data_IF_057584184265
#
_entry.id   IF_057584184265
#
_cell.length_a   1.000
_cell.length_b   1.000
_cell.length_c   1.000
_cell.angle_alpha   90.00
_cell.angle_beta   90.00
_cell.angle_gamma   90.00
#
_symmetry.space_group_name_H-M   'P 1'
#
loop_
_entity.id
_entity.type
_entity.pdbx_description
1 polymer ?
#
# COMPACT_ATOMS: atom_id res chain seq x y z
N UNK A 1 -4.28 -29.04 11.32
CA UNK A 1 -4.55 -29.22 10.02
C UNK A 1 -5.97 -28.89 9.68
N UNK A 2 -6.82 -27.65 9.48
CA UNK A 2 -8.24 -27.62 9.32
C UNK A 2 -8.41 -28.34 7.98
N UNK A 3 -8.18 -29.56 7.64
CA UNK A 3 -9.14 -29.39 5.65
C UNK A 3 -10.39 -28.83 5.61
N UNK A 4 -9.80 -28.33 5.13
CA UNK A 4 -11.14 -27.61 4.43
C UNK A 4 -11.93 -28.16 3.42
N UNK A 5 -12.54 -29.17 3.72
CA UNK A 5 -13.03 -29.88 2.55
C UNK A 5 -14.50 -28.52 1.59
N UNK A 6 -13.56 -28.10 0.54
CA UNK A 6 -14.93 -27.62 -0.45
C UNK A 6 -15.63 -28.95 -0.73
N UNK A 7 -17.23 -28.44 -0.32
CA UNK A 7 -18.23 -28.84 -1.40
C UNK A 7 -18.46 -28.31 -2.40
N UNK A 8 -17.78 -28.71 -3.61
CA UNK A 8 -18.26 -27.77 -4.87
C UNK A 8 -19.67 -27.33 -4.65
N UNK A 9 -19.47 -26.44 -4.35
CA UNK A 9 -21.31 -25.41 -4.23
C UNK A 9 -21.67 -25.18 -5.77
N UNK A 10 -22.37 -25.79 -6.49
CA UNK A 10 -22.86 -25.19 -7.86
C UNK A 10 -23.49 -23.99 -7.45
N UNK A 11 -23.01 -23.20 -8.47
CA UNK A 11 -23.20 -21.70 -8.79
C UNK A 11 -24.76 -21.42 -9.00
N UNK A 12 -26.30 -20.62 -8.80
CA UNK A 12 -27.06 -20.31 -9.44
C UNK A 12 -27.02 -19.84 -10.48
N UNK A 13 -28.04 -20.12 -11.57
CA UNK A 13 -28.20 -19.44 -13.04
C UNK A 13 -27.90 -17.80 -12.83
N UNK A 14 -28.32 -17.10 -11.75
CA UNK A 14 -28.27 -15.49 -11.86
C UNK A 14 -26.89 -14.77 -11.47
N UNK A 15 -26.37 -15.85 -10.11
CA UNK A 15 -24.73 -16.28 -10.08
C UNK A 15 -24.05 -16.09 -11.07
N UNK A 16 -24.32 -17.32 -11.78
CA UNK A 16 -23.14 -17.65 -12.64
C UNK A 16 -23.11 -16.20 -13.91
N UNK A 17 -24.54 -16.03 -14.41
CA UNK A 17 -24.45 -14.77 -15.29
C UNK A 17 -24.07 -13.42 -14.59
N UNK A 18 -24.11 -13.15 -13.87
CA UNK A 18 -23.37 -12.25 -13.23
C UNK A 18 -22.07 -11.95 -12.85
N UNK A 19 -21.52 -13.23 -12.33
CA UNK A 19 -20.16 -13.34 -12.44
C UNK A 19 -19.55 -13.16 -13.42
N UNK A 20 -19.69 -13.92 -14.57
CA UNK A 20 -19.52 -13.91 -15.87
C UNK A 20 -19.58 -12.77 -16.56
N UNK A 21 -20.18 -11.56 -16.53
CA UNK A 21 -20.54 -10.40 -16.97
C UNK A 21 -19.63 -9.79 -15.97
N UNK A 22 -19.47 -9.10 -14.67
CA UNK A 22 -18.16 -8.84 -13.88
C UNK A 22 -16.91 -9.37 -14.30
N UNK A 23 -16.43 -10.82 -14.57
CA UNK A 23 -15.77 -10.76 -15.13
C UNK A 23 -14.71 -10.35 -16.55
N UNK A 24 -15.81 -10.54 -17.99
CA UNK A 24 -15.56 -9.66 -18.57
C UNK A 24 -15.76 -8.50 -18.44
N UNK A 25 -16.15 -7.64 -17.58
CA UNK A 25 -15.83 -6.05 -17.55
C UNK A 25 -14.21 -5.62 -16.80
N UNK A 26 -14.05 -6.32 -15.77
CA UNK A 26 -13.26 -6.17 -15.34
C UNK A 26 -11.59 -6.56 -15.70
N UNK A 27 -11.67 -7.67 -16.73
CA UNK A 27 -10.55 -8.29 -17.84
C UNK A 27 -10.72 -6.92 -18.43
N UNK A 28 -11.84 -6.26 -19.04
CA UNK A 28 -11.58 -5.32 -20.25
C UNK A 28 -10.98 -4.18 -19.67
N UNK A 29 -11.16 -3.46 -18.67
CA UNK A 29 -11.11 -2.52 -17.85
C UNK A 29 -10.70 -2.72 -16.73
N UNK A 30 -9.12 -3.04 -16.09
CA UNK A 30 -9.32 -3.73 -14.99
C UNK A 30 -8.43 -2.03 -14.34
N UNK A 31 -9.22 -1.71 -12.91
CA UNK A 31 -8.64 -0.83 -12.29
C UNK A 31 -7.13 -0.50 -11.80
N UNK A 32 -6.66 0.23 -11.58
CA UNK A 32 -5.28 0.14 -10.79
C UNK A 32 -5.16 0.20 -10.00
N UNK A 33 -4.02 -1.03 -10.11
CA UNK A 33 -3.24 -1.76 -8.45
C UNK A 33 -4.02 -2.90 -8.48
N UNK A 34 -5.25 -3.57 -9.39
CA UNK A 34 -5.90 -4.70 -8.76
C UNK A 34 -5.83 -5.20 -9.93
N UNK A 35 -5.59 -6.61 -10.42
CA UNK A 35 -5.60 -7.39 -11.00
C UNK A 35 -6.58 -8.42 -10.10
N UNK A 36 -7.16 -9.62 -11.21
CA UNK A 36 -8.52 -10.85 -10.79
C UNK A 36 -7.66 -11.77 -11.87
N UNK A 37 -8.09 -13.40 -11.29
CA UNK A 37 -8.33 -14.14 -11.91
C UNK A 37 -9.07 -15.25 -11.58
N UNK A 38 -9.86 -15.87 -11.82
CA UNK A 38 -11.17 -16.67 -11.81
C UNK A 38 -10.53 -18.02 -12.18
N UNK A 39 -11.15 -19.23 -11.28
CA UNK A 39 -10.78 -20.52 -11.36
C UNK A 39 -11.87 -20.73 -12.43
N UNK A 40 -11.57 -21.58 -13.82
CA UNK A 40 -12.05 -22.04 -14.66
C UNK A 40 -13.24 -23.39 -13.96
N UNK A 41 -12.31 -23.77 -13.39
CA UNK A 41 -13.45 -25.22 -12.41
C UNK A 41 -14.52 -24.61 -11.91
N UNK A 42 -14.05 -23.10 -11.39
CA UNK A 42 -15.35 -22.90 -10.07
C UNK A 42 -15.30 -21.27 -9.93
N UNK A 43 -16.11 -20.69 -11.28
CA UNK A 43 -16.64 -19.42 -10.92
C UNK A 43 -16.96 -18.56 -9.85
N UNK A 44 -17.09 -19.43 -8.86
CA UNK A 44 -17.37 -19.36 -7.19
C UNK A 44 -16.16 -18.85 -6.36
N UNK A 45 -14.95 -19.01 -6.68
CA UNK A 45 -13.73 -18.89 -6.84
C UNK A 45 -12.62 -18.37 -7.33
N UNK A 46 -12.54 -16.94 -7.10
CA UNK A 46 -11.60 -15.61 -7.59
C UNK A 46 -10.29 -15.77 -7.19
N UNK A 47 -9.08 -15.49 -7.24
CA UNK A 47 -7.88 -14.76 -6.66
C UNK A 47 -8.14 -13.15 -7.61
N UNK A 48 -7.56 -12.71 -6.41
CA UNK A 48 -7.12 -11.12 -6.70
C UNK A 48 -5.58 -11.23 -6.18
N UNK A 49 -4.70 -10.12 -7.28
CA UNK A 49 -3.12 -9.14 -6.97
C UNK A 49 -3.81 -7.93 -6.95
N UNK A 50 -3.42 -7.65 -5.12
CA UNK A 50 -3.20 -6.02 -5.11
C UNK A 50 -1.60 -5.50 -5.80
N UNK A 51 -1.50 -4.68 -5.57
CA UNK A 51 -0.43 -3.78 -6.03
C UNK A 51 -0.49 -2.48 -4.65
N UNK A 52 0.45 -2.85 -4.47
CA UNK A 52 0.73 -1.70 -2.98
C UNK A 52 0.98 -0.08 -3.03
N UNK A 53 -0.01 0.41 -2.81
CA UNK A 53 -0.38 2.17 -3.98
C UNK A 53 1.00 2.96 -3.07
N UNK A 54 1.58 3.72 -3.68
CA UNK A 54 2.23 4.88 -3.89
C UNK A 54 1.98 5.50 -2.03
N UNK A 55 3.23 5.93 -1.47
CA UNK A 55 3.15 6.84 0.21
C UNK A 55 2.39 6.28 0.65
N UNK A 56 2.21 4.92 0.87
CA UNK A 56 1.74 3.93 1.64
C UNK A 56 3.35 2.98 2.14
N UNK A 57 3.04 2.24 3.83
CA UNK A 57 3.79 1.20 4.11
C UNK A 57 3.68 -0.02 3.15
N UNK A 58 2.83 0.05 2.30
CA UNK A 58 2.30 -1.16 0.99
C UNK A 58 3.35 -1.10 -0.46
N UNK A 59 3.06 0.27 -0.31
CA UNK A 59 4.30 0.76 -1.71
C UNK A 59 5.14 -0.52 -2.08
N UNK A 60 5.56 -1.34 -3.26
CA UNK A 60 5.73 -1.64 -3.78
C UNK A 60 5.88 -3.20 -3.74
N UNK A 61 4.82 -3.70 -2.79
CA UNK A 61 4.15 -4.94 -2.35
C UNK A 61 3.30 -5.39 -3.61
N UNK A 62 3.21 -6.85 -3.63
CA UNK A 62 2.26 -7.62 -4.03
C UNK A 62 1.46 -8.48 -3.36
N UNK A 63 0.06 -8.16 -3.01
CA UNK A 63 -0.93 -8.83 -2.48
C UNK A 63 -1.72 -9.75 -2.72
N UNK A 64 -1.74 -11.31 -2.54
CA UNK A 64 -2.64 -12.03 -3.43
C UNK A 64 -3.50 -12.41 -2.65
N UNK A 65 -5.10 -12.56 -2.57
CA UNK A 65 -5.70 -13.12 -1.65
C UNK A 65 -6.86 -13.64 -2.53
N UNK A 66 -8.23 -14.13 -2.02
CA UNK A 66 -9.03 -14.89 -2.66
C UNK A 66 -10.63 -13.80 -2.18
N UNK A 67 -11.37 -14.12 -3.36
CA UNK A 67 -12.75 -14.19 -2.65
C UNK A 67 -13.46 -15.52 -3.32
N UNK A 68 -14.37 -15.38 -2.53
CA UNK A 68 -15.45 -16.72 -2.64
C UNK A 68 -16.87 -16.02 -2.86
N UNK A 69 -17.79 -16.56 -3.92
CA UNK A 69 -18.95 -15.71 -3.88
C UNK A 69 -19.86 -17.18 -3.06
N UNK A 70 -20.94 -16.34 -2.69
CA UNK A 70 -21.58 -17.30 -2.37
C UNK A 70 -22.81 -17.90 -3.44
N UNK A 71 -23.85 -19.08 -2.75
CA UNK A 71 -24.49 -19.35 -4.35
C UNK A 71 -25.49 -18.83 -5.07
N UNK A 72 -25.82 -17.68 -4.06
CA UNK A 72 -26.96 -16.42 -4.33
C UNK A 72 -26.36 -14.95 -4.22
N UNK A 73 -25.14 -14.89 -4.58
CA UNK A 73 -24.55 -14.10 -5.32
C UNK A 73 -25.47 -13.40 -6.14
N UNK A 74 -25.67 -12.21 -6.75
CA UNK A 74 -25.14 -10.94 -5.90
C UNK A 74 -26.10 -10.75 -4.84
N UNK A 75 -27.03 -11.57 -4.00
CA UNK A 75 -27.74 -10.98 -2.89
C UNK A 75 -27.19 -11.35 -1.43
N UNK A 76 -26.18 -12.13 -1.66
CA UNK A 76 -25.12 -11.97 -0.80
C UNK A 76 -23.82 -11.57 -1.11
N UNK A 77 -23.35 -11.05 0.29
CA UNK A 77 -21.59 -10.86 -0.88
C UNK A 77 -20.33 -11.88 -0.56
N UNK A 78 -19.39 -11.60 -1.10
CA UNK A 78 -18.54 -12.55 -1.17
C UNK A 78 -18.08 -12.26 0.09
N UNK A 79 -16.91 -13.46 0.88
CA UNK A 79 -16.30 -13.57 2.17
C UNK A 79 -14.84 -13.56 1.23
N UNK A 80 -14.13 -12.48 1.79
CA UNK A 80 -12.56 -11.64 1.15
C UNK A 80 -11.77 -12.43 2.22
N UNK A 81 -10.55 -12.55 1.31
CA UNK A 81 -9.51 -13.48 2.54
C UNK A 81 -8.22 -13.27 1.62
N UNK A 82 -7.41 -12.69 2.53
CA UNK A 82 -5.76 -12.36 1.73
C UNK A 82 -5.02 -13.56 2.29
N UNK A 83 -4.05 -13.76 1.33
CA UNK A 83 -3.10 -14.82 1.64
C UNK A 83 -1.87 -14.57 1.81
N UNK A 84 -1.39 -13.18 1.49
CA UNK A 84 0.08 -12.47 1.55
C UNK A 84 0.04 -12.10 2.45
N UNK A 85 1.25 -12.03 3.31
CA UNK A 85 1.66 -11.24 4.61
C UNK A 85 1.27 -9.74 4.31
N UNK A 86 0.46 -9.06 4.50
CA UNK A 86 0.40 -7.65 4.52
C UNK A 86 0.94 -6.79 5.69
N UNK A 87 1.20 -7.87 6.70
CA UNK A 87 0.67 -6.47 8.32
C UNK A 87 -0.04 -6.15 9.02
N UNK A 88 -1.31 -6.05 7.93
CA UNK A 88 -2.49 -5.66 7.93
C UNK A 88 -3.86 -6.55 8.05
N UNK A 89 -3.89 -7.60 8.00
CA UNK A 89 -4.24 -8.68 8.12
C UNK A 89 -4.22 -10.29 8.17
N UNK A 90 -4.70 -10.68 9.05
CA UNK A 90 -4.45 -12.30 9.44
C UNK A 90 -4.46 -12.98 7.78
N UNK A 91 -3.33 -13.40 8.00
CA UNK A 91 -3.73 -14.35 6.60
C UNK A 91 -4.58 -15.69 6.63
N UNK A 92 -5.48 -15.92 5.20
CA UNK A 92 -6.23 -16.69 5.47
C UNK A 92 -7.56 -16.87 6.54
N UNK A 93 -7.64 -15.77 7.32
CA UNK A 93 -8.93 -15.75 7.34
C UNK A 93 -9.67 -14.27 7.00
N UNK A 94 -11.06 -14.41 7.73
CA UNK A 94 -12.52 -14.09 6.53
C UNK A 94 -12.12 -12.58 7.23
N UNK A 95 -12.24 -11.39 6.34
CA UNK A 95 -11.87 -9.91 6.93
C UNK A 95 -13.61 -9.72 6.85
N UNK A 96 -14.07 -8.76 8.49
CA UNK A 96 -15.18 -8.27 8.46
C UNK A 96 -14.89 -6.67 7.86
N UNK A 97 -16.00 -6.92 6.38
CA UNK A 97 -16.24 -5.23 5.75
C UNK A 97 -17.27 -5.04 5.51
N UNK A 98 -17.95 -3.73 5.68
CA UNK A 98 -18.81 -3.65 5.12
C UNK A 98 -19.28 -3.99 3.50
N UNK A 99 -18.55 -4.41 2.90
CA UNK A 99 -18.84 -4.94 2.15
C UNK A 99 -18.53 -6.55 2.09
N UNK A 100 -18.57 -7.39 2.68
CA UNK A 100 -18.44 -8.43 3.02
C UNK A 100 -19.26 -9.40 4.00
N UNK A 101 -19.52 -10.76 3.99
CA UNK A 101 -20.32 -12.00 4.52
C UNK A 101 -20.51 -11.51 6.01
N UNK A 102 -20.15 -10.56 6.89
CA UNK A 102 -19.98 -10.08 8.12
C UNK A 102 -21.12 -9.43 7.93
N UNK A 103 -21.73 -8.41 7.23
CA UNK A 103 -22.48 -7.55 7.04
C UNK A 103 -23.86 -7.38 6.06
N UNK A 104 -24.20 -8.85 6.48
CA UNK A 104 -25.45 -8.52 4.96
C UNK A 104 -26.34 -7.36 4.63
N UNK A 105 -26.54 -6.78 5.66
CA UNK A 105 -27.70 -5.34 6.19
C UNK A 105 -26.95 -4.01 5.03
N UNK A 106 -25.33 -4.51 5.23
CA UNK A 106 -24.54 -3.35 4.39
C UNK A 106 -24.66 -3.29 3.09
N UNK A 107 -24.60 -4.51 2.62
CA UNK A 107 -24.25 -5.16 1.17
C UNK A 107 -25.39 -4.48 0.20
N UNK A 108 -24.91 -3.75 -1.03
CA UNK A 108 -25.26 -3.58 -2.01
C UNK A 108 -25.29 -4.39 -3.23
N UNK A 109 -26.15 -5.63 -3.79
CA UNK A 109 -26.21 -6.01 -4.93
C UNK A 109 -25.64 -5.96 -5.99
N UNK A 110 -25.70 -4.44 -5.97
CA UNK A 110 -24.91 -3.50 -7.27
C UNK A 110 -24.06 -2.86 -7.47
N UNK A 111 -22.88 -3.37 -6.52
CA UNK A 111 -21.50 -3.57 -6.35
C UNK A 111 -21.25 -4.59 -7.07
N UNK A 112 -19.74 -4.24 -7.87
CA UNK A 112 -19.48 -4.83 -8.94
C UNK A 112 -17.74 -5.83 -7.87
N UNK A 113 -17.19 -6.44 -8.16
CA UNK A 113 -16.20 -7.14 -8.00
C UNK A 113 -15.22 -6.68 -8.00
N UNK A 114 -14.84 -5.10 -8.54
CA UNK A 114 -14.50 -4.10 -9.18
C UNK A 114 -14.60 -2.98 -7.82
N UNK A 115 -15.54 -2.34 -7.47
CA UNK A 115 -15.69 -2.04 -6.34
C UNK A 115 -15.15 -2.71 -4.71
N UNK A 116 -15.79 -3.88 -4.62
CA UNK A 116 -15.51 -4.58 -3.89
C UNK A 116 -13.88 -4.87 -3.63
N UNK A 117 -13.19 -5.26 -4.64
CA UNK A 117 -11.46 -4.61 -4.60
C UNK A 117 -11.01 -3.11 -4.82
N UNK A 118 -11.73 -2.44 -4.87
CA UNK A 118 -10.79 -0.81 -4.61
C UNK A 118 -11.53 -0.54 -3.42
N UNK A 119 -12.50 -1.15 -2.47
CA UNK A 119 -12.94 -0.69 -0.88
C UNK A 119 -12.25 -1.82 -0.02
N UNK A 120 -11.79 -2.76 -0.76
CA UNK A 120 -10.79 -3.21 -0.07
C UNK A 120 -9.26 -2.99 0.30
N UNK A 121 -8.82 -2.24 -0.98
CA UNK A 121 -7.64 -1.73 -0.96
C UNK A 121 -7.53 -0.36 -0.25
N UNK A 122 -8.24 0.32 -0.53
CA UNK A 122 -8.77 1.43 0.51
C UNK A 122 -8.59 1.33 2.00
N UNK A 123 -9.43 0.16 2.29
CA UNK A 123 -9.08 -0.10 4.05
C UNK A 123 -8.37 -0.57 4.28
N UNK A 124 -7.26 -1.27 3.52
CA UNK A 124 -5.54 -2.01 3.25
C UNK A 124 -4.98 -0.74 3.99
N UNK A 125 -5.14 0.38 3.54
CA UNK A 125 -4.41 1.39 3.23
C UNK A 125 -4.59 2.54 5.29
N UNK A 126 -5.20 2.21 5.61
CA UNK A 126 -6.21 2.64 7.25
C UNK A 126 -5.96 1.80 7.88
N UNK A 127 -5.77 2.14 9.33
CA UNK A 127 -5.63 1.62 10.72
C UNK A 127 -6.80 1.78 11.11
N UNK A 128 -7.92 1.72 10.61
CA UNK A 128 -9.63 1.22 11.16
C UNK A 128 -9.24 -0.36 11.83
N UNK A 129 -9.94 -0.42 13.06
CA UNK A 129 -9.87 -1.84 13.55
C UNK A 129 -10.87 -2.45 13.01
N UNK A 130 -10.81 -3.81 12.26
CA UNK A 130 -12.07 -4.86 12.08
C UNK A 130 -11.74 -6.30 12.57
N UNK A 131 -12.45 -6.90 12.11
CA UNK A 131 -12.32 -8.77 12.38
C UNK A 131 -11.15 -9.05 11.25
N UNK A 132 -10.18 -9.73 11.68
CA UNK A 132 -9.43 -10.77 10.52
C UNK A 132 -8.35 -9.45 10.40
N UNK A 133 -8.35 -7.95 10.96
CA UNK A 133 -6.73 -7.37 10.91
C UNK A 133 -5.89 -7.60 12.13
N UNK A 134 -4.55 -7.38 11.66
CA UNK A 134 -3.59 -7.80 13.11
C UNK A 134 -4.11 -6.75 14.25
N UNK A 135 -3.67 -7.40 15.40
CA UNK A 135 -3.52 -6.86 17.07
C UNK A 135 -2.97 -7.31 17.52
N UNK A 136 -1.56 -6.60 18.42
CA UNK A 136 -1.22 -5.06 18.06
C UNK A 136 -0.80 -5.40 16.35
N UNK A 137 -1.70 -3.88 15.60
CA UNK A 137 -0.75 -3.66 14.21
C UNK A 137 0.54 -3.53 14.21
N UNK A 138 1.88 -4.22 13.45
CA UNK A 138 2.92 -4.34 13.21
C UNK A 138 3.41 -2.85 12.91
N UNK A 139 4.67 -2.49 13.23
CA UNK A 139 5.14 -1.43 12.97
C UNK A 139 5.20 -0.88 11.62
N UNK A 140 5.22 0.38 10.56
CA UNK A 140 5.41 0.55 9.68
C UNK A 140 6.67 0.20 8.82
N UNK A 141 7.74 0.39 9.39
CA UNK A 141 8.86 -0.79 8.72
C UNK A 141 8.78 -1.81 8.77
N UNK A 142 7.98 -2.75 9.08
CA UNK A 142 7.95 -4.57 9.36
C UNK A 142 6.57 -4.54 8.08
N UNK A 143 6.00 -3.67 7.74
CA UNK A 143 5.18 -3.33 6.66
C UNK A 143 5.76 -3.16 5.37
N UNK A 144 6.73 -2.66 5.56
CA UNK A 144 7.25 -2.30 4.20
C UNK A 144 8.33 -3.25 4.34
N UNK A 145 9.09 -3.91 5.24
CA UNK A 145 9.75 -5.18 4.95
C UNK A 145 8.77 -6.83 4.39
N UNK A 146 7.99 -6.74 4.86
CA UNK A 146 6.48 -7.52 4.64
C UNK A 146 6.45 -7.21 2.82
N UNK A 147 6.28 -6.14 2.57
CA UNK A 147 6.05 -5.69 1.06
C UNK A 147 7.01 -5.85 0.32
N UNK A 148 8.27 -5.87 0.49
CA UNK A 148 9.22 -5.91 -0.08
C UNK A 148 9.72 -7.70 -0.45
N UNK A 149 9.35 -8.23 0.32
CA UNK A 149 9.11 -10.14 0.78
C UNK A 149 8.04 -10.61 -0.39
N UNK A 150 7.27 -9.91 -0.36
CA UNK A 150 5.85 -10.53 -0.59
C UNK A 150 5.62 -11.03 -1.92
N UNK A 151 6.55 -10.26 -3.33
CA UNK A 151 6.10 -10.91 -4.80
C UNK A 151 7.11 -12.34 -4.64
N UNK A 152 8.58 -12.35 -3.74
CA UNK A 152 9.04 -13.81 -4.02
C UNK A 152 8.42 -14.80 -3.10
N UNK A 153 8.24 -14.15 -2.15
CA UNK A 153 7.10 -14.85 -1.33
C UNK A 153 5.50 -15.62 -2.48
N UNK A 154 4.71 -14.52 -2.81
CA UNK A 154 4.08 -15.08 -4.34
C UNK A 154 4.42 -16.20 -5.15
N UNK A 155 5.42 -15.36 -5.79
CA UNK A 155 6.20 -16.81 -6.92
C UNK A 155 6.42 -17.77 -6.17
N UNK A 156 6.46 -18.08 -4.75
CA UNK A 156 7.12 -19.89 -4.36
C UNK A 156 5.58 -20.43 -3.82
N UNK A 157 4.57 -20.03 -4.20
CA UNK A 157 3.08 -20.43 -3.95
C UNK A 157 2.49 -21.06 -5.61
N UNK A 158 2.44 -22.15 -5.45
CA UNK A 158 2.11 -22.77 -7.21
C UNK A 158 1.26 -22.52 -6.71
N UNK A 159 -0.03 -22.42 -6.10
CA UNK A 159 -1.68 -21.94 -6.66
C UNK A 159 -1.38 -20.40 -6.96
N UNK A 160 -0.95 -19.51 -6.43
CA UNK A 160 -0.94 -18.43 -6.97
C UNK A 160 0.32 -18.02 -8.38
N UNK A 161 1.07 -18.91 -8.71
CA UNK A 161 1.87 -19.02 -10.23
C UNK A 161 0.89 -19.60 -11.22
N UNK A 162 -0.45 -20.47 -10.75
CA UNK A 162 -1.25 -21.10 -11.64
C UNK A 162 -2.46 -20.01 -12.13
N UNK A 163 -2.54 -19.00 -10.88
CA UNK A 163 -4.13 -17.76 -10.90
C UNK A 163 -2.94 -16.60 -11.73
N UNK A 164 -1.79 -16.61 -11.64
CA UNK A 164 -1.29 -15.07 -12.28
C UNK A 164 -0.08 -15.89 -13.00
N UNK A 165 0.05 -16.65 -14.07
CA UNK A 165 1.19 -17.28 -14.75
C UNK A 165 2.01 -15.96 -15.32
N UNK A 166 1.39 -15.31 -15.62
CA UNK A 166 1.68 -13.50 -15.98
C UNK A 166 2.31 -12.37 -15.40
N UNK A 167 2.48 -13.18 -14.09
CA UNK A 167 2.83 -11.76 -12.61
C UNK A 167 3.84 -11.37 -12.93
N UNK A 168 5.23 -12.01 -13.97
CA UNK A 168 5.81 -11.08 -14.24
C UNK A 168 6.06 -9.59 -15.03
N UNK A 169 5.11 -9.75 -15.84
CA UNK A 169 4.53 -9.00 -16.35
C UNK A 169 3.99 -7.68 -16.43
N UNK A 170 2.90 -8.25 -15.36
CA UNK A 170 1.90 -7.38 -14.66
C UNK A 170 2.94 -6.18 -13.92
N UNK A 171 3.85 -7.22 -12.76
CA UNK A 171 4.84 -5.98 -12.35
C UNK A 171 6.06 -5.56 -13.11
N UNK A 172 6.67 -5.62 -14.32
CA UNK A 172 7.02 -4.46 -15.17
C UNK A 172 5.96 -3.46 -15.70
N UNK A 173 5.11 -4.10 -15.98
CA UNK A 173 4.11 -3.03 -16.37
C UNK A 173 3.93 -2.06 -15.02
N UNK A 174 3.66 -2.36 -14.17
CA UNK A 174 3.93 -1.70 -13.09
C UNK A 174 4.27 -0.75 -12.20
N UNK A 175 5.92 -1.55 -12.72
CA UNK A 175 7.15 -0.71 -12.19
C UNK A 175 7.47 0.66 -13.04
N UNK A 176 7.42 0.01 -14.47
CA UNK A 176 6.98 1.54 -15.76
C UNK A 176 6.27 2.26 -15.73
N UNK A 177 4.85 1.77 -15.14
CA UNK A 177 4.15 3.44 -14.62
C UNK A 177 4.09 4.15 -13.76
N UNK A 178 4.87 3.71 -12.23
CA UNK A 178 5.52 4.21 -11.61
C UNK A 178 6.59 5.29 -12.03
N UNK A 179 8.20 4.23 -13.07
CA UNK A 179 9.16 5.08 -13.40
C UNK A 179 8.54 6.54 -14.18
N UNK A 180 7.13 6.24 -15.06
CA UNK A 180 6.92 7.62 -15.56
C UNK A 180 6.54 8.45 -14.84
N UNK A 181 5.52 8.45 -13.99
CA UNK A 181 4.68 8.93 -12.98
C UNK A 181 6.07 9.90 -12.09
N UNK A 182 7.06 8.95 -11.55
CA UNK A 182 8.33 9.60 -10.93
C UNK A 182 8.99 10.43 -11.51
N UNK A 183 8.89 10.58 -13.58
CA UNK A 183 9.91 10.60 -14.28
C UNK A 183 8.59 12.24 -15.04
N UNK A 184 7.67 12.63 -14.51
CA UNK A 184 7.07 13.90 -15.45
C UNK A 184 6.68 14.77 -14.18
N UNK A 185 6.71 14.30 -12.93
CA UNK A 185 6.81 15.79 -11.81
C UNK A 185 7.68 14.95 -10.64
N UNK A 186 8.62 15.76 -10.08
CA UNK A 186 9.53 15.53 -8.84
C UNK A 186 9.24 16.72 -8.83
N UNK A 187 8.13 16.41 -7.69
CA UNK A 187 7.72 17.70 -6.59
C UNK A 187 8.64 17.22 -5.26
N UNK A 188 9.88 18.08 -5.15
CA UNK A 188 10.61 18.60 -4.10
C UNK A 188 10.13 18.30 -3.09
N UNK A 189 10.29 17.63 -1.83
CA UNK A 189 9.75 17.12 -0.57
C UNK A 189 8.16 16.17 -0.77
N UNK A 190 8.68 14.60 -0.92
CA UNK A 190 8.01 13.37 -0.34
C UNK A 190 8.50 13.18 1.28
N UNK A 191 7.51 13.10 1.40
CA UNK A 191 6.94 12.80 3.13
C UNK A 191 6.47 11.24 2.95
N UNK A 192 7.32 10.46 3.77
CA UNK A 192 7.22 9.24 3.78
C UNK A 192 6.70 8.72 5.43
N UNK A 193 5.97 8.03 5.67
CA UNK A 193 5.68 7.59 6.53
C UNK A 193 5.81 8.19 8.03
N UNK A 194 5.45 9.05 8.18
CA UNK A 194 5.24 10.27 9.20
C UNK A 194 6.66 10.14 10.32
N UNK A 195 7.75 9.85 9.52
CA UNK A 195 9.46 10.13 9.56
C UNK A 195 9.81 10.95 8.81
N UNK A 196 10.05 12.14 8.74
CA UNK A 196 10.39 13.24 8.05
C UNK A 196 12.22 13.07 7.62
N UNK A 197 12.60 12.38 6.49
CA UNK A 197 13.66 12.29 6.34
C UNK A 197 14.34 13.23 6.03
N UNK A 198 15.86 13.59 6.30
CA UNK A 198 16.02 14.97 5.95
C UNK A 198 17.60 14.86 5.23
N UNK A 199 17.87 15.18 4.23
CA UNK A 199 19.44 14.98 3.52
C UNK A 199 19.83 16.50 4.14
N UNK A 200 21.04 15.70 4.21
CA UNK A 200 22.79 16.90 4.25
C UNK A 200 22.51 18.03 3.33
N UNK A 201 22.52 19.11 3.69
CA UNK A 201 22.57 20.26 2.77
C UNK A 201 21.06 20.85 2.34
N UNK A 202 20.32 20.11 2.71
CA UNK A 202 18.77 20.72 2.58
C UNK A 202 18.60 22.27 3.53
N UNK A 203 18.12 22.94 2.69
CA UNK A 203 17.77 24.60 3.74
C UNK A 203 16.32 24.01 4.32
N UNK A 204 16.80 24.33 5.54
CA UNK A 204 15.50 24.52 6.42
C UNK A 204 15.22 25.88 7.19
N UNK A 205 14.03 25.81 7.71
CA UNK A 205 13.62 26.83 8.85
C UNK A 205 13.80 26.51 9.93
N UNK A 206 14.03 26.67 11.28
CA UNK A 206 14.07 26.30 12.00
C UNK A 206 12.78 27.47 12.90
N UNK A 207 11.55 26.72 14.05
CA UNK A 207 10.79 27.25 14.54
C UNK A 207 10.24 26.51 15.82
N UNK A 208 10.02 26.88 16.70
CA UNK A 208 8.90 26.10 17.96
C UNK A 208 10.44 26.11 18.53
N UNK A 209 11.48 26.28 19.07
CA UNK A 209 12.75 26.17 19.89
C UNK A 209 12.31 26.99 21.31
N UNK A 210 11.92 26.34 22.01
CA UNK A 210 11.68 27.24 23.61
C UNK A 210 12.55 27.68 24.23
N UNK A 211 13.73 26.99 24.48
CA UNK A 211 14.90 27.10 25.23
C UNK A 211 16.20 27.97 23.96
N UNK A 212 15.62 28.19 22.84
CA UNK A 212 17.04 28.68 21.81
C UNK A 212 15.80 29.89 20.80
N UNK A 213 14.78 30.51 21.62
CA UNK A 213 13.89 31.19 20.48
C UNK A 213 14.94 32.00 19.86
N UNK A 214 15.59 33.07 19.93
CA UNK A 214 16.57 33.66 19.16
C UNK A 214 16.97 33.13 17.58
N UNK A 215 16.22 31.80 17.81
CA UNK A 215 16.78 31.29 16.47
C UNK A 215 15.82 30.84 15.78
N UNK A 216 14.24 30.94 16.14
CA UNK A 216 13.20 31.06 15.47
C UNK A 216 12.91 31.86 14.32
N UNK A 217 12.77 31.35 13.30
CA UNK A 217 12.59 32.41 12.35
C UNK A 217 13.81 31.88 11.24
N UNK A 218 14.91 31.62 11.65
CA UNK A 218 16.39 31.78 11.15
C UNK A 218 16.84 30.61 9.88
N UNK A 219 16.77 30.51 9.15
CA UNK A 219 17.19 29.18 8.04
C UNK A 219 18.75 29.02 8.47
N UNK A 220 18.37 27.38 7.96
CA UNK A 220 19.77 26.52 8.07
C UNK A 220 20.09 25.84 6.90
N UNK A 221 20.97 24.95 7.17
CA UNK A 221 21.47 23.78 6.53
C UNK A 221 21.33 22.42 7.61
N UNK A 222 20.71 21.21 6.96
CA UNK A 222 21.01 20.35 7.50
C UNK A 222 22.54 19.67 7.08
N UNK A 223 23.28 19.24 8.40
CA UNK A 223 24.33 18.48 8.16
C UNK A 223 24.25 16.80 7.87
N UNK A 224 25.51 16.55 7.11
CA UNK A 224 25.35 14.91 7.82
C UNK A 224 25.98 14.74 9.22
N UNK A 225 25.24 13.53 9.94
CA UNK A 225 25.57 13.23 10.91
C UNK A 225 26.02 11.55 11.02
N UNK A 226 27.13 11.50 11.77
CA UNK A 226 27.94 9.92 12.02
C UNK A 226 27.74 9.28 13.40
N UNK A 227 26.80 10.26 14.19
CA UNK A 227 26.73 9.95 15.79
C UNK A 227 25.39 8.92 15.68
N UNK A 228 26.29 7.60 16.27
CA UNK A 228 25.74 7.17 17.64
C UNK A 228 24.58 7.88 19.03
N UNK A 229 24.37 9.27 19.09
CA UNK A 229 24.24 9.82 19.91
C UNK A 229 23.20 10.77 19.83
N UNK A 230 22.67 10.64 18.42
CA UNK A 230 21.18 11.57 18.41
C UNK A 230 20.23 10.79 18.89
N UNK A 231 19.47 11.07 19.87
CA UNK A 231 18.43 10.76 20.33
C UNK A 231 17.38 10.56 19.41
N UNK A 232 16.33 9.98 19.32
CA UNK A 232 15.20 9.61 18.24
C UNK A 232 14.67 10.53 17.94
N UNK A 233 14.49 10.79 16.55
CA UNK A 233 13.89 12.32 16.36
C UNK A 233 14.69 13.54 16.05
N UNK A 234 15.53 13.59 16.23
CA UNK A 234 16.43 14.57 16.28
C UNK A 234 17.30 15.09 15.17
N UNK A 235 17.91 16.20 14.57
CA UNK A 235 18.56 16.33 13.48
C UNK A 235 19.72 16.71 13.27
N UNK A 236 20.71 16.88 12.76
CA UNK A 236 21.85 17.98 13.23
C UNK A 236 21.40 19.20 11.84
N UNK A 237 21.18 20.75 12.08
CA UNK A 237 21.04 21.63 11.29
C UNK A 237 22.01 22.54 11.52
N UNK A 238 22.76 23.59 10.94
CA UNK A 238 23.96 24.21 10.93
C UNK A 238 23.00 25.86 10.68
N UNK A 239 22.53 26.25 12.07
CA UNK A 239 22.46 28.14 11.34
C UNK A 239 22.96 29.15 12.10
N UNK A 240 23.68 29.81 11.11
CA UNK A 240 24.84 30.46 10.71
C UNK A 240 26.17 29.39 11.18
N UNK A 241 26.22 30.01 12.23
CA UNK A 241 28.05 29.64 12.95
C UNK A 241 27.77 28.21 14.03
N UNK A 242 26.73 27.95 14.43
CA UNK A 242 26.51 27.56 15.37
C UNK A 242 25.58 26.02 14.49
N UNK A 243 25.56 24.65 15.32
CA UNK A 243 25.03 23.37 14.81
C UNK A 243 24.50 23.00 16.07
N UNK A 244 23.41 22.45 16.11
CA UNK A 244 22.44 22.32 16.30
C UNK A 244 21.60 20.73 16.31
N UNK A 245 21.28 19.79 17.44
CA UNK A 245 20.26 18.88 17.21
C UNK A 245 18.69 19.40 17.57
N UNK A 246 18.28 19.54 16.53
CA UNK A 246 16.77 20.06 16.69
C UNK A 246 15.88 18.59 16.01
N UNK A 247 14.23 18.81 16.93
CA UNK A 247 13.34 17.71 16.45
C UNK A 247 12.62 18.13 15.19
N UNK A 248 12.49 16.96 14.64
CA UNK A 248 12.24 17.03 13.22
C UNK A 248 11.01 18.45 13.41
N UNK A 249 9.69 18.38 13.80
CA UNK A 249 8.57 19.25 14.27
C UNK A 249 9.13 20.24 14.37
N UNK A 250 10.51 21.29 14.71
CA UNK A 250 10.83 22.21 14.61
C UNK A 250 11.46 22.43 13.28
N UNK A 251 10.90 22.08 12.55
CA UNK A 251 11.96 22.09 11.13
C UNK A 251 11.22 22.44 9.97
N UNK A 252 10.55 23.46 9.14
CA UNK A 252 10.08 23.48 7.86
C UNK A 252 10.91 23.77 6.75
N UNK A 253 11.11 23.30 5.77
CA UNK A 253 12.07 22.97 4.33
C UNK A 253 11.60 24.59 3.68
N UNK A 254 12.79 25.31 3.07
CA UNK A 254 12.78 26.60 2.35
C UNK A 254 13.49 26.84 1.71
N UNK A 255 12.74 26.90 0.42
CA UNK A 255 13.50 26.62 -1.45
C UNK A 255 13.51 25.65 -1.89
N UNK A 256 12.48 25.29 -2.68
CA UNK A 256 12.06 24.88 -4.04
C UNK A 256 12.59 26.13 -5.02
N UNK A 257 13.37 25.70 -5.81
CA UNK A 257 13.95 26.24 -7.68
C UNK A 257 15.16 27.49 -6.68
N UNK A 258 16.23 26.97 -7.42
CA UNK A 258 17.16 27.94 -8.08
C UNK A 258 17.64 26.79 -8.80
N UNK A 259 17.95 26.92 -10.21
CA UNK A 259 18.42 26.68 -11.11
C UNK A 259 20.33 26.03 -11.17
N UNK A 260 20.82 25.14 -11.43
CA UNK A 260 21.87 24.41 -11.74
C UNK A 260 22.69 24.59 -12.68
N UNK A 261 22.59 25.77 -13.15
CA UNK A 261 23.37 26.05 -13.90
C UNK A 261 24.80 25.41 -14.35
N UNK A 262 25.27 24.28 -14.82
CA UNK A 262 26.40 23.94 -15.35
C UNK A 262 27.47 24.56 -16.04
N UNK A 263 28.75 25.26 -15.74
CA UNK A 263 30.06 25.73 -16.52
C UNK A 263 30.47 24.57 -17.15
N UNK A 264 30.32 25.03 -18.42
CA UNK A 264 30.88 23.86 -19.66
C UNK A 264 32.64 23.91 -19.45
N UNK A 265 32.53 22.67 -19.75
CA UNK A 265 34.29 22.35 -20.14
C UNK A 265 35.06 23.08 -20.50
N UNK A 266 36.18 23.90 -20.43
CA UNK A 266 37.44 24.16 -21.54
C UNK A 266 38.06 23.18 -21.79
#
# INVERSE_FOLDING_TARGET
QVQFRAASAMASKPALSRLRKELKVISADPPPHIHVSCDESNILSWSFLLEGPEDTPYEGGWYWGRLRFPKDYPFAPPSILMVTASGRFETNTRLCLSMSDFHPESWQPTWSVATVLKGLLSFMCEDTPTTGAIDPPPSFMERRRLASLSLDWNRSQTEFMKAFPEVDRIVAEARERRAKHDGTEAPASHCFGGVVRWEAGQAVRVSGLRQRADLNGREGLVQESDDKTLAAGRVCVRVGEETLAVRSENLEVTGTDREVTCPAPE
#
